data_IF_905363350026
#
_entry.id   IF_905363350026
#
_cell.length_a   1.000
_cell.length_b   1.000
_cell.length_c   1.000
_cell.angle_alpha   90.00
_cell.angle_beta   90.00
_cell.angle_gamma   90.00
#
_symmetry.space_group_name_H-M   'P 1'
#
loop_
_entity.id
_entity.type
_entity.pdbx_description
1 polymer ?
#
# COMPACT_ATOMS: atom_id res chain seq x y z
N UNK A 1 -5.10 21.24 -2.30
CA UNK A 1 -6.48 19.68 -2.04
C UNK A 1 -4.88 18.71 -1.33
N UNK A 2 -5.13 18.15 -0.39
CA UNK A 2 -4.55 16.97 -0.10
C UNK A 2 -4.91 15.35 -0.36
N UNK A 3 -4.61 14.89 -1.35
CA UNK A 3 -4.89 13.55 -1.95
C UNK A 3 -4.15 12.47 -0.48
N UNK A 4 -4.58 11.59 -0.27
CA UNK A 4 -3.92 10.70 0.44
C UNK A 4 -3.83 8.99 0.22
N UNK A 5 -3.18 8.21 0.62
CA UNK A 5 -2.94 6.46 -0.38
C UNK A 5 -2.78 6.60 0.77
N UNK A 6 -3.86 5.12 1.24
CA UNK A 6 -3.08 3.92 2.36
C UNK A 6 -3.05 2.96 1.65
N UNK A 7 -2.04 1.57 2.43
CA UNK A 7 -2.47 0.37 1.97
C UNK A 7 -3.70 -0.26 2.43
N UNK A 8 -4.50 -1.05 1.73
CA UNK A 8 -5.65 -1.65 2.56
C UNK A 8 -5.08 -2.65 2.91
N UNK A 9 -5.07 -2.63 4.17
CA UNK A 9 -4.59 -3.81 5.11
C UNK A 9 -5.64 -4.52 5.50
N UNK A 10 -5.91 -5.28 4.51
CA UNK A 10 -6.55 -6.76 4.50
C UNK A 10 -6.70 -7.88 6.07
N UNK A 11 -6.75 -7.24 7.01
CA UNK A 11 -7.16 -7.55 8.13
C UNK A 11 -7.30 -8.99 8.29
N UNK A 12 -6.96 -10.07 8.33
CA UNK A 12 -6.61 -11.01 9.22
C UNK A 12 -7.37 -10.73 10.09
N UNK A 13 -8.60 -10.87 10.46
CA UNK A 13 -9.15 -10.66 12.33
C UNK A 13 -8.85 -12.86 12.81
N UNK A 14 -8.27 -12.61 12.95
CA UNK A 14 -7.77 -13.74 14.22
C UNK A 14 -7.78 -13.14 15.53
N UNK A 15 -9.22 -13.19 15.91
CA UNK A 15 -9.73 -13.21 17.53
C UNK A 15 -9.42 -14.45 18.33
N UNK A 16 -7.86 -14.46 18.75
CA UNK A 16 -6.94 -15.21 19.75
C UNK A 16 -6.79 -14.52 21.16
N UNK A 17 -7.30 -15.33 21.91
CA UNK A 17 -7.82 -14.56 23.33
C UNK A 17 -5.86 -14.50 24.14
N UNK A 18 -6.78 -13.71 25.05
CA UNK A 18 -5.59 -13.21 25.69
C UNK A 18 -5.27 -13.80 26.69
N UNK A 19 -3.75 -14.55 26.72
CA UNK A 19 -2.92 -15.54 26.98
C UNK A 19 -2.21 -14.56 27.92
N UNK A 20 -2.13 -15.03 29.57
CA UNK A 20 -1.53 -14.08 30.40
C UNK A 20 -0.01 -14.30 30.54
N UNK A 21 0.91 -13.44 30.55
CA UNK A 21 2.87 -13.94 30.59
C UNK A 21 2.88 -14.28 31.42
N UNK A 22 3.52 -15.07 32.24
CA UNK A 22 4.18 -15.38 33.52
C UNK A 22 5.61 -14.86 33.23
N UNK A 23 6.31 -14.30 34.65
CA UNK A 23 7.68 -13.64 34.46
C UNK A 23 8.49 -14.90 34.67
N UNK A 24 9.09 -15.70 34.37
CA UNK A 24 10.32 -16.32 34.97
C UNK A 24 11.58 -15.92 34.71
N UNK A 25 12.71 -16.64 35.14
CA UNK A 25 14.03 -15.85 34.72
C UNK A 25 15.38 -16.52 35.09
N UNK A 26 16.46 -16.46 34.34
CA UNK A 26 17.67 -16.86 34.24
C UNK A 26 18.09 -18.76 33.66
N UNK A 27 19.03 -19.22 33.15
CA UNK A 27 20.29 -17.92 32.69
C UNK A 27 21.54 -19.29 32.14
N UNK A 28 22.12 -19.02 31.38
CA UNK A 28 23.36 -19.54 30.37
C UNK A 28 22.68 -21.23 30.02
N UNK A 29 23.36 -21.34 28.98
CA UNK A 29 23.70 -22.67 28.12
C UNK A 29 24.50 -22.02 26.97
N UNK A 30 25.53 -22.57 26.98
CA UNK A 30 27.01 -22.25 25.96
C UNK A 30 26.82 -23.19 25.84
N UNK A 31 26.41 -23.61 24.42
CA UNK A 31 27.41 -25.28 23.72
C UNK A 31 27.54 -24.78 21.86
N UNK A 32 28.73 -25.33 21.56
CA UNK A 32 29.00 -24.83 20.80
C UNK A 32 28.07 -25.92 19.49
N UNK A 33 27.83 -25.99 17.86
CA UNK A 33 28.73 -27.07 17.28
C UNK A 33 28.54 -26.49 16.14
N UNK A 34 29.44 -26.12 15.58
CA UNK A 34 29.63 -25.73 13.90
C UNK A 34 29.11 -27.02 12.91
N UNK A 35 28.30 -26.85 11.81
CA UNK A 35 28.43 -27.86 10.74
C UNK A 35 28.48 -26.67 9.34
N UNK A 36 29.51 -27.38 8.65
CA UNK A 36 29.55 -27.13 7.38
C UNK A 36 28.88 -28.23 6.97
N UNK A 37 28.76 -27.20 5.11
CA UNK A 37 28.49 -27.39 4.12
C UNK A 37 27.04 -27.87 3.48
N UNK A 38 27.19 -27.75 1.69
CA UNK A 38 26.36 -27.89 0.90
C UNK A 38 25.08 -27.15 0.67
N UNK A 39 25.23 -26.32 -0.50
CA UNK A 39 23.97 -26.51 -1.61
C UNK A 39 23.27 -27.46 -2.00
N UNK A 40 21.95 -27.72 -1.68
CA UNK A 40 21.34 -28.23 -2.27
C UNK A 40 20.05 -27.41 -2.74
N UNK A 41 19.83 -27.36 -4.57
CA UNK A 41 18.95 -26.46 -4.99
C UNK A 41 17.31 -26.61 -4.35
N UNK A 42 17.32 -25.68 -3.19
CA UNK A 42 15.43 -25.87 -3.21
C UNK A 42 14.89 -25.95 -3.84
N UNK A 43 13.21 -26.02 -4.30
CA UNK A 43 12.68 -26.19 -5.62
C UNK A 43 12.60 -24.58 -5.31
N UNK A 44 12.30 -23.70 -6.57
CA UNK A 44 11.92 -22.34 -7.06
C UNK A 44 10.27 -22.44 -7.16
N UNK A 45 10.03 -21.48 -5.44
CA UNK A 45 8.63 -21.04 -5.61
C UNK A 45 7.87 -20.98 -6.68
N UNK A 46 7.31 -22.53 -6.88
CA UNK A 46 5.82 -22.35 -7.57
C UNK A 46 4.97 -21.35 -7.06
N UNK A 47 4.33 -19.95 -7.61
CA UNK A 47 3.42 -19.43 -7.36
C UNK A 47 2.28 -19.90 -6.61
N UNK A 48 2.04 -20.14 -5.33
CA UNK A 48 1.04 -20.21 -4.72
C UNK A 48 0.95 -18.62 -4.36
N UNK A 49 -0.05 -17.91 -5.03
CA UNK A 49 -0.31 -16.75 -5.39
C UNK A 49 -0.28 -15.67 -4.05
N UNK A 50 0.89 -15.09 -4.15
CA UNK A 50 1.02 -13.74 -2.61
C UNK A 50 -0.66 -13.28 -3.05
N UNK A 51 -1.05 -12.94 -2.43
CA UNK A 51 -2.35 -12.15 -1.85
C UNK A 51 -2.13 -10.84 -2.71
N UNK A 52 -3.24 -10.53 -3.11
CA UNK A 52 -3.11 -9.30 -4.15
C UNK A 52 -2.92 -8.10 -3.21
N UNK A 53 -2.20 -7.32 -3.84
CA UNK A 53 -1.59 -6.12 -2.78
C UNK A 53 -2.81 -5.04 -3.36
N UNK A 54 -3.63 -4.06 -2.24
CA UNK A 54 -5.09 -3.82 -2.42
C UNK A 54 -4.55 -2.35 -2.03
N UNK A 55 -4.63 -1.03 -2.59
CA UNK A 55 -4.85 0.07 -2.05
C UNK A 55 -6.04 0.75 -1.99
N UNK A 56 -6.31 1.90 -1.01
CA UNK A 56 -7.37 2.63 -1.02
C UNK A 56 -6.85 3.91 -1.00
N UNK A 57 -7.48 4.88 -1.79
CA UNK A 57 -7.50 6.39 -2.20
C UNK A 57 -8.37 6.77 -1.53
N UNK A 58 -8.14 8.15 -1.66
CA UNK A 58 -9.17 8.72 -0.76
C UNK A 58 -9.03 10.73 -1.39
N UNK A 59 -10.21 10.69 -1.76
CA UNK A 59 -10.34 11.90 -2.35
C UNK A 59 -11.82 12.92 -1.71
N UNK A 60 -12.06 13.88 -1.92
CA UNK A 60 -13.31 14.47 -1.36
C UNK A 60 -14.13 14.71 -2.95
N UNK A 61 -15.21 14.21 -2.73
CA UNK A 61 -16.18 13.91 -3.83
C UNK A 61 -16.36 15.23 -4.80
N UNK A 62 -16.52 16.58 -4.33
CA UNK A 62 -16.06 17.87 -4.47
C UNK A 62 -14.90 18.49 -5.45
N UNK A 63 -13.71 17.79 -5.18
CA UNK A 63 -12.55 18.24 -5.58
C UNK A 63 -12.47 16.74 -6.88
N UNK A 64 -12.42 15.55 -6.62
CA UNK A 64 -12.46 14.97 -7.52
C UNK A 64 -13.14 13.58 -6.99
N UNK A 65 -14.44 13.31 -8.09
CA UNK A 65 -15.23 12.10 -7.84
C UNK A 65 -14.96 10.96 -8.70
N UNK A 66 -15.62 9.30 -8.39
CA UNK A 66 -15.24 8.28 -9.36
C UNK A 66 -15.80 8.53 -10.88
N UNK A 67 -16.23 9.59 -10.79
CA UNK A 67 -17.68 10.21 -11.96
C UNK A 67 -16.57 10.55 -12.96
N UNK A 68 -15.92 11.51 -12.22
CA UNK A 68 -14.80 12.55 -13.34
C UNK A 68 -13.95 11.66 -13.56
N UNK A 69 -13.38 10.14 -12.86
CA UNK A 69 -12.66 9.17 -12.96
C UNK A 69 -13.17 8.37 -14.53
N UNK A 70 -14.48 8.22 -14.93
CA UNK A 70 -15.07 7.35 -15.56
C UNK A 70 -15.01 8.15 -16.70
N UNK A 71 -15.22 9.50 -16.70
CA UNK A 71 -15.13 10.70 -17.76
C UNK A 71 -13.73 10.41 -18.48
N UNK A 72 -12.59 10.68 -17.83
CA UNK A 72 -11.09 10.99 -18.38
C UNK A 72 -10.75 9.47 -18.58
N UNK A 73 -10.89 8.19 -17.95
CA UNK A 73 -10.73 7.59 -18.50
C UNK A 73 -9.41 7.00 -17.56
N UNK A 74 -8.50 7.95 -17.40
CA UNK A 74 -6.77 7.91 -16.55
C UNK A 74 -6.94 9.49 -16.50
N UNK A 75 -6.68 9.37 -15.17
CA UNK A 75 -6.15 10.34 -13.99
C UNK A 75 -4.72 10.60 -13.29
N UNK A 76 -3.92 11.39 -13.30
CA UNK A 76 -2.70 11.79 -12.56
C UNK A 76 -3.59 12.14 -11.22
N UNK A 77 -2.83 10.90 -9.89
CA UNK A 77 -3.14 11.42 -8.57
C UNK A 77 -1.72 11.60 -8.21
N UNK A 78 -1.69 13.09 -8.28
CA UNK A 78 -1.01 14.44 -7.59
C UNK A 78 -1.35 14.59 -6.42
N UNK A 79 -0.45 15.51 -5.86
CA UNK A 79 -0.73 16.45 -4.77
C UNK A 79 -0.65 15.50 -3.50
N UNK A 80 -0.15 14.20 -3.44
CA UNK A 80 0.13 13.60 -2.17
C UNK A 80 1.21 14.35 -1.00
N UNK A 81 0.64 15.01 -0.02
CA UNK A 81 2.10 15.77 0.91
C UNK A 81 2.37 14.92 1.98
N UNK A 82 2.09 13.54 1.95
CA UNK A 82 2.02 12.91 3.37
C UNK A 82 3.56 11.54 2.94
N UNK A 83 4.66 11.62 3.31
CA UNK A 83 5.47 10.67 2.88
C UNK A 83 5.24 9.60 2.96
N UNK A 84 4.50 9.08 4.07
CA UNK A 84 4.20 7.37 4.05
C UNK A 84 2.90 7.25 2.76
N UNK A 85 2.18 7.83 2.32
CA UNK A 85 1.36 7.94 1.50
C UNK A 85 2.36 7.47 0.12
N UNK A 86 3.33 8.75 0.25
CA UNK A 86 4.41 8.79 -1.18
C UNK A 86 5.30 7.48 -1.24
N UNK A 87 5.62 7.09 0.09
CA UNK A 87 6.34 5.59 -0.10
C UNK A 87 5.15 4.40 -0.74
N UNK A 88 3.98 4.65 -0.34
CA UNK A 88 3.27 3.87 -1.30
C UNK A 88 3.30 3.67 -2.15
N UNK A 89 2.78 5.05 -2.71
CA UNK A 89 2.55 5.01 -4.35
C UNK A 89 4.00 4.45 -4.84
N UNK A 90 5.03 4.84 -4.61
CA UNK A 90 6.45 4.47 -5.02
C UNK A 90 6.70 3.09 -5.12
N UNK A 91 5.65 1.99 -3.73
CA UNK A 91 5.50 0.76 -4.00
C UNK A 91 4.77 0.23 -5.05
N UNK A 92 3.85 0.71 -5.54
CA UNK A 92 2.55 0.35 -6.43
C UNK A 92 3.71 0.02 -7.81
N UNK A 93 2.50 -0.85 -8.13
CA UNK A 93 2.69 -1.44 -9.62
C UNK A 93 1.75 -1.71 -10.45
N UNK A 94 1.67 -1.13 -11.83
CA UNK A 94 1.10 -0.84 -13.05
C UNK A 94 -0.10 -2.61 -13.11
N UNK A 95 -1.55 -2.28 -13.03
CA UNK A 95 -2.17 -3.74 -12.81
C UNK A 95 -2.81 -3.80 -11.39
N UNK A 96 -2.31 -3.37 -10.55
CA UNK A 96 -2.47 -3.53 -9.08
C UNK A 96 -3.73 -2.67 -8.70
N UNK A 97 -4.60 -3.05 -8.02
CA UNK A 97 -6.08 -2.43 -7.69
C UNK A 97 -6.16 -1.78 -6.33
N UNK A 98 -7.48 -0.60 -6.22
CA UNK A 98 -7.61 -0.12 -5.28
C UNK A 98 -8.33 0.41 -4.81
N UNK A 99 -9.49 0.39 -3.95
CA UNK A 99 -10.58 1.08 -3.76
C UNK A 99 -10.69 2.87 -3.92
N UNK A 100 -11.21 3.82 -4.05
CA UNK A 100 -11.68 4.60 -4.43
C UNK A 100 -12.86 5.32 -3.24
N UNK A 101 -12.58 6.07 -2.11
CA UNK A 101 -12.91 6.53 -1.10
C UNK A 101 -13.65 7.91 -1.02
N UNK A 102 -14.42 8.35 -1.13
CA UNK A 102 -15.24 9.75 -0.73
C UNK A 102 -15.02 10.01 0.65
N UNK A 103 -13.83 10.48 1.02
CA UNK A 103 -14.11 11.80 2.28
C UNK A 103 -15.09 13.14 2.48
N UNK A 104 -14.61 13.20 3.51
CA UNK A 104 -15.64 14.56 3.73
C UNK A 104 -16.74 15.51 3.15
N UNK A 105 -17.29 13.94 3.17
CA UNK A 105 -18.77 13.83 2.62
C UNK A 105 -20.20 13.34 2.96
N UNK A 106 -21.56 13.97 3.07
CA UNK A 106 -22.77 13.80 3.89
C UNK A 106 -22.60 11.82 3.78
N UNK A 107 -22.52 11.34 2.84
CA UNK A 107 -22.46 9.97 2.65
C UNK A 107 -20.92 9.27 2.77
N UNK A 108 -19.54 8.99 3.66
CA UNK A 108 -18.39 8.69 3.51
C UNK A 108 -18.54 7.45 2.79
N UNK A 109 -18.10 6.81 2.01
CA UNK A 109 -17.62 5.72 1.58
C UNK A 109 -16.72 4.92 0.17
N UNK A 110 -17.00 3.73 0.29
CA UNK A 110 -15.98 3.50 -0.62
C UNK A 110 -17.12 3.26 -1.96
N UNK A 111 -16.80 3.89 -2.99
CA UNK A 111 -17.36 4.71 -4.42
C UNK A 111 -17.47 3.59 -5.36
N UNK A 112 -16.17 2.68 -5.55
CA UNK A 112 -15.68 2.05 -6.37
C UNK A 112 -14.12 1.46 -6.10
N UNK A 113 -13.92 0.64 -7.69
CA UNK A 113 -12.74 -0.01 -7.79
C UNK A 113 -11.69 0.85 -8.80
N UNK A 114 -10.57 0.81 -8.57
CA UNK A 114 -9.46 1.47 -9.62
C UNK A 114 -8.61 0.62 -10.05
N UNK A 115 -7.64 0.83 -11.12
CA UNK A 115 -6.28 0.05 -11.11
C UNK A 115 -5.35 1.10 -11.52
N UNK A 116 -4.06 0.46 -10.99
CA UNK A 116 -3.13 1.62 -11.42
C UNK A 116 -2.58 1.38 -12.51
N UNK A 117 -2.03 2.45 -13.38
CA UNK A 117 -2.64 2.49 -14.62
C UNK A 117 -0.95 2.78 -14.79
N UNK A 118 -0.03 3.66 -14.40
CA UNK A 118 1.43 3.15 -14.25
C UNK A 118 2.42 3.55 -13.14
N UNK A 119 3.54 3.12 -13.46
CA UNK A 119 4.53 3.47 -12.35
C UNK A 119 4.72 4.83 -11.70
N UNK A 120 5.31 4.90 -10.35
CA UNK A 120 5.59 6.16 -9.93
C UNK A 120 6.23 7.26 -10.48
N UNK A 121 6.04 8.43 -10.44
CA UNK A 121 6.86 9.60 -11.63
C UNK A 121 6.85 10.72 -10.63
N UNK A 122 7.75 11.63 -11.06
CA UNK A 122 7.90 12.97 -10.12
C UNK A 122 6.73 13.69 -10.34
N UNK A 123 6.22 14.40 -9.50
CA UNK A 123 4.53 15.02 -8.97
C UNK A 123 4.85 16.16 -10.03
N UNK A 124 3.98 16.50 -11.10
CA UNK A 124 4.04 17.42 -11.84
C UNK A 124 3.51 18.80 -11.22
N UNK A 125 2.51 18.78 -10.52
CA UNK A 125 1.77 19.88 -9.44
C UNK A 125 2.91 20.31 -8.40
N UNK A 126 4.14 19.39 -8.20
CA UNK A 126 5.05 20.13 -7.24
C UNK A 126 6.42 20.73 -7.97
N UNK A 127 5.60 22.37 -8.10
CA UNK A 127 7.03 23.77 -8.78
C UNK A 127 8.57 23.69 -7.83
N UNK A 128 8.39 22.31 -6.72
CA UNK A 128 9.70 22.99 -5.95
C UNK A 128 11.16 22.45 -7.16
N UNK A 129 12.20 22.73 -6.79
CA UNK A 129 13.06 22.43 -7.26
C UNK A 129 13.69 21.15 -6.70
N UNK A 130 13.40 20.75 -5.69
CA UNK A 130 13.30 19.53 -5.47
C UNK A 130 12.03 18.29 -5.91
N UNK A 131 12.25 17.19 -6.63
CA UNK A 131 11.90 16.29 -6.87
C UNK A 131 11.06 15.43 -5.53
N UNK A 132 10.57 16.01 -4.91
CA UNK A 132 10.02 15.21 -3.41
C UNK A 132 9.01 14.68 -3.40
N UNK A 133 8.48 14.95 -4.35
CA UNK A 133 6.64 14.01 -4.25
C UNK A 133 6.88 13.06 -5.36
N UNK A 134 5.94 12.17 -5.67
CA UNK A 134 5.52 11.02 -6.61
C UNK A 134 4.22 11.27 -6.62
N UNK A 135 3.50 11.32 -7.93
CA UNK A 135 2.49 11.33 -8.34
C UNK A 135 2.49 9.73 -9.39
N UNK A 136 0.88 8.84 -9.65
CA UNK A 136 0.92 8.06 -10.69
C UNK A 136 -0.44 7.85 -11.11
N UNK A 137 -0.75 7.34 -12.66
CA UNK A 137 -1.67 7.18 -12.99
C UNK A 137 -2.78 6.34 -12.78
N UNK A 138 -4.10 6.68 -12.31
CA UNK A 138 -4.99 5.12 -11.86
C UNK A 138 -6.21 5.92 -13.16
N UNK A 139 -6.67 4.02 -13.31
CA UNK A 139 -7.92 4.18 -14.41
C UNK A 139 -9.14 3.39 -13.65
#
# INVERSE_FOLDING_TARGET
>A
MMRTVTAAAAGALVLGPRAALPLQQHPLCLAQRGQTSAASASPEPSSCGEAPRLWLFKSEPRDYSLEDLAREGVTCWDGVRNYQARNYIRSMQPGELGFFYHSSCPSPGIVGVVSVASQAYPDPADCGEETTWSALDLE
#
